data_IF_646775314448
#
_entry.id   IF_646775314448
#
_cell.length_a   1.000
_cell.length_b   1.000
_cell.length_c   1.000
_cell.angle_alpha   90.00
_cell.angle_beta   90.00
_cell.angle_gamma   90.00
#
_symmetry.space_group_name_H-M   'P 1'
#
loop_
_entity.id
_entity.type
_entity.pdbx_description
1 polymer ?
#
# COMPACT_ATOMS: atom_id res chain seq x y z
N UNK A 1 22.16 -34.87 64.87
CA UNK A 1 22.06 -33.42 64.74
C UNK A 1 23.34 -32.73 63.86
N UNK A 2 23.64 -33.46 62.62
CA UNK A 2 24.88 -32.70 61.58
C UNK A 2 24.43 -32.30 60.44
N UNK A 3 24.11 -31.19 59.94
CA UNK A 3 24.24 -30.19 59.33
C UNK A 3 24.63 -30.74 57.83
N UNK A 4 23.23 -31.01 56.46
CA UNK A 4 23.62 -30.71 55.78
C UNK A 4 22.86 -29.21 54.60
N UNK A 5 24.15 -28.52 54.13
CA UNK A 5 23.90 -27.43 53.35
C UNK A 5 24.59 -27.48 52.53
N UNK A 6 24.32 -27.42 50.89
CA UNK A 6 23.67 -26.88 49.76
C UNK A 6 24.90 -26.67 48.93
N UNK A 7 25.24 -27.41 48.05
CA UNK A 7 26.03 -26.81 46.90
C UNK A 7 25.32 -26.40 45.54
N UNK A 8 24.89 -25.22 45.59
CA UNK A 8 24.41 -24.96 44.44
C UNK A 8 24.85 -24.13 43.20
N UNK A 9 25.04 -24.76 42.50
CA UNK A 9 25.66 -25.10 41.06
C UNK A 9 24.75 -23.99 40.28
N UNK A 10 25.26 -22.84 39.86
CA UNK A 10 24.89 -21.40 39.10
C UNK A 10 25.57 -21.78 37.54
N UNK A 11 24.87 -22.51 36.97
CA UNK A 11 25.27 -22.67 35.49
C UNK A 11 25.03 -21.40 34.91
N UNK A 12 25.80 -20.98 34.56
CA UNK A 12 25.47 -19.43 34.22
C UNK A 12 25.22 -20.08 32.48
N UNK A 13 24.01 -19.99 31.72
CA UNK A 13 23.74 -20.22 30.57
C UNK A 13 23.95 -19.31 29.85
N UNK A 14 24.96 -19.24 29.07
CA UNK A 14 25.51 -17.99 27.90
C UNK A 14 24.53 -18.16 26.98
N UNK A 15 23.49 -16.82 26.90
CA UNK A 15 22.53 -16.37 26.09
C UNK A 15 23.66 -16.28 24.80
N UNK A 16 23.83 -17.16 23.56
CA UNK A 16 23.94 -16.62 22.43
C UNK A 16 23.55 -16.11 21.79
N UNK A 17 24.18 -15.04 21.81
CA UNK A 17 23.50 -13.50 20.91
C UNK A 17 23.66 -13.98 19.95
N UNK A 18 22.45 -14.16 19.17
CA UNK A 18 22.88 -14.62 17.58
C UNK A 18 22.78 -12.95 16.91
N UNK A 19 24.05 -13.21 16.37
CA UNK A 19 23.73 -11.83 15.25
C UNK A 19 22.88 -11.18 14.87
N UNK A 20 22.10 -10.07 14.95
CA UNK A 20 21.11 -9.37 13.76
C UNK A 20 21.27 -9.78 12.49
N UNK A 21 21.13 -11.12 11.73
CA UNK A 21 20.75 -11.30 10.62
C UNK A 21 19.57 -9.69 10.07
N UNK A 22 19.97 -9.04 9.51
CA UNK A 22 19.21 -8.23 9.06
C UNK A 22 18.18 -9.29 7.89
N UNK A 23 17.34 -9.90 8.21
CA UNK A 23 16.33 -10.89 7.40
C UNK A 23 15.46 -10.10 6.64
N UNK A 24 15.92 -9.70 5.30
CA UNK A 24 15.10 -9.14 4.61
C UNK A 24 14.08 -9.77 3.60
N UNK A 25 12.82 -9.10 3.80
CA UNK A 25 11.37 -10.02 3.97
C UNK A 25 10.97 -9.76 2.59
N UNK A 26 11.34 -10.88 1.67
CA UNK A 26 10.75 -10.66 0.43
C UNK A 26 9.21 -10.48 0.70
N UNK A 27 8.49 -9.34 0.57
CA UNK A 27 6.79 -9.81 0.38
C UNK A 27 5.78 -9.52 -1.04
N UNK A 28 6.61 -9.84 -1.85
CA UNK A 28 5.81 -10.26 -3.10
C UNK A 28 6.46 -8.76 -4.45
N UNK A 29 4.91 -9.37 -5.32
CA UNK A 29 4.93 -8.19 -6.23
C UNK A 29 3.59 -7.15 -6.14
N UNK A 30 3.59 -5.97 -6.22
CA UNK A 30 2.99 -4.97 -6.23
C UNK A 30 2.48 -4.23 -7.22
N UNK A 31 1.21 -4.67 -7.70
CA UNK A 31 0.65 -4.51 -9.26
C UNK A 31 -0.09 -2.93 -8.95
N UNK A 32 -0.42 -2.48 -9.97
CA UNK A 32 -0.82 -1.08 -9.71
C UNK A 32 -2.61 -0.59 -9.79
N UNK A 33 -3.05 -1.56 -9.66
CA UNK A 33 -4.19 -1.72 -8.40
C UNK A 33 -4.61 -2.75 -7.35
N UNK A 34 -3.61 -3.60 -6.97
CA UNK A 34 -3.09 -4.64 -6.26
C UNK A 34 -2.60 -4.38 -5.03
N UNK A 35 -2.46 -5.22 -3.79
CA UNK A 35 -2.09 -5.30 -2.59
C UNK A 35 -1.43 -6.48 -2.42
N UNK A 36 0.15 -6.10 -1.66
CA UNK A 36 0.91 -7.18 -1.30
C UNK A 36 1.48 -7.02 0.42
N UNK A 37 1.53 -7.99 0.54
CA UNK A 37 1.54 -7.80 2.64
C UNK A 37 2.31 -8.80 3.16
N UNK A 38 2.42 -8.52 4.04
CA UNK A 38 3.49 -9.41 5.22
C UNK A 38 2.33 -9.45 6.56
N UNK A 39 1.25 -10.58 5.92
CA UNK A 39 0.11 -10.32 7.04
C UNK A 39 0.44 -11.38 8.55
N UNK A 40 1.81 -12.05 8.63
CA UNK A 40 2.50 -12.06 9.95
C UNK A 40 2.75 -11.47 10.81
N UNK A 41 2.43 -11.27 11.78
CA UNK A 41 2.67 -10.07 12.68
C UNK A 41 4.13 -9.77 13.06
N UNK A 42 4.67 -9.12 12.68
CA UNK A 42 6.23 -8.98 13.28
C UNK A 42 6.61 -8.02 14.33
N UNK A 43 6.58 -8.95 15.69
CA UNK A 43 6.72 -9.14 16.80
C UNK A 43 7.87 -8.12 17.34
N UNK A 44 7.79 -6.91 17.66
CA UNK A 44 9.48 -7.15 18.29
C UNK A 44 9.02 -6.67 19.76
N UNK A 45 10.44 -6.94 20.79
CA UNK A 45 10.08 -6.75 22.17
C UNK A 45 10.73 -5.08 22.47
N UNK A 46 10.30 -4.59 23.75
CA UNK A 46 10.67 -3.18 24.03
C UNK A 46 12.18 -2.86 23.48
N UNK A 47 12.40 -1.68 22.92
CA UNK A 47 13.81 -1.07 22.20
C UNK A 47 13.70 -1.05 21.14
N UNK A 48 14.92 -0.58 19.84
CA UNK A 48 14.39 -0.05 18.99
C UNK A 48 14.69 -1.56 18.06
N UNK A 49 14.29 -1.27 16.52
CA UNK A 49 14.05 -1.76 16.07
C UNK A 49 14.67 -1.21 14.18
N UNK A 50 14.65 -2.06 13.52
CA UNK A 50 14.75 -1.62 12.14
C UNK A 50 15.01 -2.85 11.37
N UNK A 51 14.01 -3.00 10.27
CA UNK A 51 13.91 -4.20 9.69
C UNK A 51 13.57 -3.55 8.04
N UNK A 52 13.89 -4.82 6.94
CA UNK A 52 13.82 -4.72 6.00
C UNK A 52 12.62 -5.71 5.32
N UNK A 53 11.74 -4.80 4.03
CA UNK A 53 11.08 -5.52 3.43
C UNK A 53 11.45 -5.27 1.93
N UNK A 54 11.48 -6.16 1.15
CA UNK A 54 11.74 -5.91 -0.75
C UNK A 54 10.56 -6.09 -1.05
N UNK A 55 10.07 -6.23 -1.91
CA UNK A 55 9.26 -5.48 -3.35
C UNK A 55 9.80 -5.22 -4.25
N UNK A 56 8.50 -6.15 -5.28
CA UNK A 56 8.44 -5.15 -7.10
C UNK A 56 7.24 -4.66 -7.40
N UNK A 57 7.51 -3.65 -7.95
CA UNK A 57 6.48 -2.77 -8.65
C UNK A 57 6.52 -3.03 -10.34
N UNK A 58 5.79 -3.51 -11.03
CA UNK A 58 5.57 -3.87 -12.40
C UNK A 58 5.18 -2.58 -13.59
N UNK A 59 4.68 -1.58 -12.93
CA UNK A 59 5.11 -0.14 -13.63
C UNK A 59 3.43 0.36 -13.48
N UNK A 60 3.21 1.44 -13.78
CA UNK A 60 2.11 2.40 -14.33
C UNK A 60 0.77 2.62 -13.34
N UNK A 61 1.27 3.39 -12.70
CA UNK A 61 0.59 4.75 -11.82
C UNK A 61 -0.04 4.37 -10.38
N UNK A 62 -0.25 5.21 -9.56
CA UNK A 62 0.09 6.34 -9.00
C UNK A 62 -0.69 6.26 -7.25
N UNK A 63 0.61 6.49 -6.13
CA UNK A 63 0.11 6.20 -5.10
C UNK A 63 0.45 5.02 -4.17
N UNK A 64 1.65 5.27 -3.17
CA UNK A 64 2.31 4.01 -2.64
C UNK A 64 1.30 3.64 -1.19
N UNK A 65 0.80 3.49 -0.63
CA UNK A 65 0.26 3.20 0.59
C UNK A 65 1.33 2.14 1.50
N UNK A 66 1.82 2.19 2.31
CA UNK A 66 2.06 1.19 2.63
C UNK A 66 1.36 1.24 4.62
N UNK A 67 0.34 0.96 4.16
CA UNK A 67 -0.63 0.67 5.81
C UNK A 67 -0.02 -0.20 6.46
N UNK A 68 0.69 0.53 7.60
CA UNK A 68 1.30 -0.15 9.05
C UNK A 68 0.51 -0.57 10.12
N UNK A 69 -0.82 -1.07 9.69
CA UNK A 69 -1.69 -1.09 10.91
C UNK A 69 -1.52 -2.44 12.63
N UNK A 70 -1.41 -1.31 12.65
CA UNK A 70 -1.95 -1.54 14.52
C UNK A 70 -2.89 -1.36 15.10
N UNK A 71 -3.71 -1.85 15.24
CA UNK A 71 -5.39 -2.16 15.96
C UNK A 71 -5.08 -2.58 17.15
N UNK A 72 -4.85 -1.68 18.22
CA UNK A 72 -4.26 -1.90 19.53
C UNK A 72 -4.76 -0.86 20.49
N UNK A 73 -5.94 -0.81 21.64
CA UNK A 73 -6.17 -0.08 22.60
C UNK A 73 -5.20 0.47 23.73
N UNK A 74 -4.34 -0.62 23.70
CA UNK A 74 -2.88 -0.16 25.02
C UNK A 74 -2.04 0.89 24.21
N UNK A 75 -2.26 2.00 25.14
CA UNK A 75 -0.68 3.12 24.89
C UNK A 75 0.92 2.32 25.21
N UNK A 76 0.42 1.55 25.72
CA UNK A 76 2.03 0.34 26.30
C UNK A 76 2.16 0.10 24.82
N UNK A 77 1.33 -0.32 23.98
CA UNK A 77 1.82 -0.94 22.58
C UNK A 77 2.21 -0.18 21.68
N UNK A 78 2.58 1.06 22.22
CA UNK A 78 3.12 2.18 20.87
C UNK A 78 4.34 2.05 20.56
N UNK A 79 4.55 1.90 19.47
CA UNK A 79 5.58 2.20 18.30
C UNK A 79 5.53 3.54 18.74
N UNK A 80 6.70 4.20 18.81
CA UNK A 80 7.29 5.33 18.43
C UNK A 80 7.56 5.75 16.99
N UNK A 81 7.28 7.03 16.89
CA UNK A 81 7.04 7.10 15.44
C UNK A 81 8.34 7.11 14.67
N UNK A 82 7.17 5.91 14.11
CA UNK A 82 8.78 4.76 13.40
C UNK A 82 9.19 5.66 11.98
N UNK A 83 10.16 5.96 11.23
CA UNK A 83 10.87 6.25 10.02
C UNK A 83 10.84 5.07 9.01
N UNK A 84 9.71 5.56 7.61
CA UNK A 84 10.15 4.74 6.80
C UNK A 84 10.55 5.40 5.80
N UNK A 85 11.79 4.49 4.78
CA UNK A 85 12.56 4.81 4.04
C UNK A 85 12.34 3.85 3.01
N UNK A 86 11.71 4.05 1.63
CA UNK A 86 11.52 3.65 0.57
C UNK A 86 13.17 3.45 0.18
N UNK A 87 13.97 2.51 -0.80
CA UNK A 87 15.07 2.73 -1.74
C UNK A 87 15.01 1.85 -2.74
N UNK A 88 15.29 2.53 -4.10
CA UNK A 88 14.73 1.75 -5.42
C UNK A 88 16.22 1.08 -5.80
N UNK A 89 16.69 -0.06 -6.32
CA UNK A 89 17.55 -0.79 -6.70
C UNK A 89 18.25 -0.02 -7.30
N UNK A 90 18.33 1.09 -8.28
CA UNK A 90 18.97 2.04 -8.63
C UNK A 90 19.49 3.14 -7.51
N UNK A 91 19.13 3.04 -6.02
CA UNK A 91 19.75 3.94 -5.25
C UNK A 91 19.09 4.70 -4.44
N UNK A 92 17.52 5.66 -5.44
CA UNK A 92 17.09 6.28 -5.18
C UNK A 92 16.14 6.13 -4.03
N UNK A 93 16.64 7.19 -2.80
CA UNK A 93 15.37 7.14 -1.28
C UNK A 93 14.92 8.17 -1.27
N UNK A 94 13.63 8.01 -0.64
CA UNK A 94 12.18 8.42 -0.59
C UNK A 94 11.68 8.12 1.02
N UNK A 95 11.27 9.12 1.67
CA UNK A 95 10.71 9.50 3.10
C UNK A 95 9.33 8.79 2.95
N UNK A 96 8.58 7.90 3.81
CA UNK A 96 7.25 7.60 3.78
C UNK A 96 6.71 8.79 4.58
N UNK A 97 6.00 9.11 4.70
CA UNK A 97 5.18 9.97 5.69
C UNK A 97 4.22 9.14 6.70
N UNK A 98 4.45 8.96 7.98
CA UNK A 98 3.85 8.99 9.19
C UNK A 98 2.84 9.44 9.54
N UNK A 99 1.88 8.72 9.89
CA UNK A 99 0.06 9.39 10.48
C UNK A 99 -0.35 8.48 11.33
N UNK A 100 -0.90 8.86 12.47
CA UNK A 100 -1.79 8.09 13.24
C UNK A 100 -3.29 8.61 13.39
N UNK A 101 -4.13 7.79 13.58
CA UNK A 101 -5.33 8.01 13.57
C UNK A 101 -6.14 6.95 14.77
N UNK A 102 -6.43 8.22 15.54
CA UNK A 102 -7.73 7.75 17.10
C UNK A 102 -9.10 7.34 16.16
N UNK A 103 -9.47 6.52 16.61
CA UNK A 103 -11.04 5.90 16.17
C UNK A 103 -11.47 5.60 17.97
N UNK A 104 -11.92 7.01 18.57
CA UNK A 104 -13.14 7.37 19.52
C UNK A 104 -13.97 6.11 19.69
N UNK A 105 -14.88 6.07 18.86
CA UNK A 105 -16.16 5.15 18.70
C UNK A 105 -15.58 3.58 19.32
N UNK A 106 -14.69 2.94 18.56
CA UNK A 106 -14.11 1.57 18.92
C UNK A 106 -12.91 1.91 19.91
N UNK A 107 -12.70 3.18 20.25
CA UNK A 107 -10.98 2.94 21.39
C UNK A 107 -10.03 2.38 20.43
N UNK A 108 -10.06 2.41 18.55
CA UNK A 108 -8.87 1.82 18.00
C UNK A 108 -8.04 3.28 17.85
N UNK A 109 -6.71 2.67 17.47
CA UNK A 109 -5.75 3.53 17.38
C UNK A 109 -5.10 3.00 16.07
N UNK A 110 -4.19 3.72 15.53
CA UNK A 110 -3.63 2.86 14.25
C UNK A 110 -2.54 3.75 13.30
N UNK A 111 -1.90 3.27 13.23
CA UNK A 111 -0.68 4.08 12.60
C UNK A 111 -0.49 3.27 10.78
N UNK A 112 -0.40 4.47 9.78
CA UNK A 112 0.40 3.89 8.75
C UNK A 112 1.40 5.33 8.11
N UNK A 113 1.86 4.66 6.89
CA UNK A 113 2.97 5.14 5.92
C UNK A 113 2.54 4.93 5.07
N UNK A 114 2.47 6.31 4.25
CA UNK A 114 2.17 6.96 2.97
C UNK A 114 3.19 7.56 2.09
N UNK A 115 3.05 7.02 0.81
CA UNK A 115 4.07 8.68 -0.24
C UNK A 115 2.78 8.09 -1.27
N UNK A 116 3.11 9.67 -1.66
CA UNK A 116 2.35 10.53 -2.45
C UNK A 116 3.29 10.45 -3.51
N UNK A 117 3.52 9.95 -4.63
CA UNK A 117 4.42 10.16 -5.88
C UNK A 117 4.24 8.79 -6.58
N UNK A 118 4.84 9.41 -7.76
CA UNK A 118 5.19 8.33 -9.22
C UNK A 118 6.55 7.33 -8.74
N UNK A 119 6.44 5.77 -8.16
CA UNK A 119 7.18 4.91 -8.21
C UNK A 119 7.37 4.28 -9.82
N UNK A 120 8.25 4.17 -10.26
CA UNK A 120 8.89 3.91 -11.33
C UNK A 120 8.75 1.89 -11.88
N UNK A 121 8.53 0.94 -12.46
CA UNK A 121 9.12 -0.39 -12.17
C UNK A 121 10.46 -0.33 -12.00
N UNK A 122 10.39 -1.06 -10.92
CA UNK A 122 11.47 -1.19 -9.89
C UNK A 122 11.71 -2.43 -8.52
N UNK A 123 12.80 -2.58 -8.65
CA UNK A 123 12.69 -3.49 -7.06
C UNK A 123 12.85 -2.65 -5.77
N UNK A 124 12.09 -2.08 -5.00
CA UNK A 124 11.86 -1.43 -3.74
C UNK A 124 12.43 -2.38 -2.53
N UNK A 125 13.12 -1.71 -1.86
CA UNK A 125 13.36 -2.06 -0.52
C UNK A 125 12.84 -0.83 0.90
N UNK A 126 12.13 -1.18 1.43
CA UNK A 126 11.06 -0.61 2.13
C UNK A 126 11.90 -0.71 3.72
N UNK A 127 12.61 0.24 4.47
CA UNK A 127 13.16 -0.10 5.63
C UNK A 127 12.42 0.40 6.60
N UNK A 128 11.98 -0.21 7.68
CA UNK A 128 10.93 -0.05 9.07
C UNK A 128 12.21 0.18 10.16
N UNK A 129 12.36 1.47 10.55
CA UNK A 129 13.27 1.84 11.94
C UNK A 129 12.25 3.08 13.07
N UNK A 130 12.43 2.17 14.13
CA UNK A 130 12.03 3.04 15.46
C UNK A 130 12.50 2.61 16.74
N UNK A 131 11.39 3.00 17.44
CA UNK A 131 11.22 2.51 18.98
C UNK A 131 10.09 1.71 19.18
N UNK A 132 10.10 0.67 20.00
CA UNK A 132 8.63 0.50 20.69
C UNK A 132 8.65 0.18 22.41
N UNK A 133 8.06 1.11 22.76
CA UNK A 133 8.14 1.33 24.35
C UNK A 133 7.63 -0.07 25.00
N UNK A 134 7.10 -1.18 24.49
CA UNK A 134 6.99 -2.43 25.11
C UNK A 134 6.59 -3.40 23.63
N UNK A 135 6.57 -4.80 24.06
CA UNK A 135 6.38 -5.77 23.24
C UNK A 135 5.37 -5.01 22.25
N UNK A 136 5.55 -5.30 20.86
CA UNK A 136 4.52 -4.91 19.95
C UNK A 136 4.66 -5.07 18.49
N UNK A 137 3.69 -5.87 18.43
CA UNK A 137 3.31 -6.62 16.58
C UNK A 137 2.72 -5.73 15.63
N UNK A 138 3.66 -5.81 14.69
CA UNK A 138 2.61 -4.91 13.25
C UNK A 138 2.90 -5.81 12.14
N UNK A 139 1.79 -5.93 11.32
CA UNK A 139 1.44 -6.51 10.37
C UNK A 139 1.73 -5.54 8.94
N UNK A 140 2.58 -5.60 8.39
CA UNK A 140 2.77 -4.91 6.84
C UNK A 140 1.76 -5.40 5.27
N UNK A 141 0.76 -4.30 5.34
CA UNK A 141 0.01 -4.46 4.06
C UNK A 141 0.04 -3.09 3.26
N UNK A 142 0.83 -3.17 2.23
CA UNK A 142 1.12 -2.60 0.71
C UNK A 142 0.28 -2.91 -0.27
N UNK A 143 -0.15 -1.10 -0.70
CA UNK A 143 -1.21 -1.24 -1.63
C UNK A 143 -0.96 -0.46 -2.59
N UNK A 144 -0.81 -0.53 -3.94
CA UNK A 144 -0.60 0.59 -4.78
C UNK A 144 -2.19 0.93 -5.70
N UNK A 145 -1.85 2.05 -5.90
CA UNK A 145 -3.21 2.95 -6.58
C UNK A 145 -3.21 3.29 -7.40
N UNK A 146 -4.07 3.33 -8.47
CA UNK A 146 -3.35 4.27 -9.40
C UNK A 146 -4.84 5.42 -10.08
N UNK A 147 -3.88 6.66 -9.54
CA UNK A 147 -4.53 7.84 -10.14
C UNK A 147 -4.46 7.46 -11.64
N UNK A 148 -5.45 6.88 -12.39
CA UNK A 148 -5.90 7.18 -13.79
C UNK A 148 -6.88 8.48 -13.70
N UNK A 149 -6.46 9.85 -14.35
CA UNK A 149 -7.42 10.40 -14.64
C UNK A 149 -8.05 9.69 -15.74
N UNK A 150 -9.86 9.84 -15.11
CA UNK A 150 -10.66 9.15 -15.89
C UNK A 150 -10.81 9.99 -17.44
N UNK A 151 -9.71 9.02 -18.33
CA UNK A 151 -9.86 8.93 -19.42
C UNK A 151 -11.91 8.65 -19.63
N UNK A 152 -12.77 9.76 -19.61
CA UNK A 152 -14.25 9.41 -20.66
C UNK A 152 -13.70 9.49 -21.82
N UNK A 153 -13.74 8.52 -22.56
CA UNK A 153 -14.39 8.07 -23.84
C UNK A 153 -14.88 9.62 -24.05
N UNK A 154 -14.73 10.15 -25.37
CA UNK A 154 -15.48 11.60 -25.39
C UNK A 154 -16.65 10.93 -25.84
N UNK A 155 -17.51 11.50 -25.24
CA UNK A 155 -18.85 11.21 -25.15
C UNK A 155 -19.68 12.47 -26.52
N UNK A 156 -20.18 11.72 -27.51
CA UNK A 156 -20.00 12.32 -28.52
C UNK A 156 -21.35 13.33 -28.39
N UNK A 157 -21.31 14.50 -28.58
CA UNK A 157 -21.98 15.97 -28.05
C UNK A 157 -23.40 15.32 -28.49
N UNK A 158 -24.39 15.93 -27.63
CA UNK A 158 -25.90 16.40 -28.40
C UNK A 158 -26.11 15.97 -29.92
N UNK A 159 -25.49 17.72 -29.98
CA UNK A 159 -25.39 18.26 -31.59
C UNK A 159 -25.02 17.15 -32.14
N UNK A 160 -23.61 16.07 -32.09
CA UNK A 160 -23.16 15.26 -32.91
C UNK A 160 -24.47 14.34 -33.67
N UNK A 161 -24.86 13.59 -32.99
CA UNK A 161 -26.24 13.57 -32.62
C UNK A 161 -27.30 14.08 -33.71
N UNK A 162 -27.27 14.93 -33.11
CA UNK A 162 -28.74 15.71 -33.46
C UNK A 162 -28.10 16.18 -35.35
N UNK A 163 -27.01 16.53 -35.69
CA UNK A 163 -26.34 16.70 -36.89
C UNK A 163 -26.38 15.26 -37.94
N UNK A 164 -26.28 14.10 -37.15
CA UNK A 164 -26.40 12.69 -37.92
C UNK A 164 -27.67 12.41 -38.73
N UNK A 165 -28.83 12.82 -37.70
CA UNK A 165 -30.11 12.24 -37.69
C UNK A 165 -30.58 13.63 -38.30
N UNK A 166 -30.37 14.94 -38.20
CA UNK A 166 -30.60 16.32 -39.41
C UNK A 166 -30.27 15.48 -41.14
N UNK A 167 -28.51 15.16 -41.28
CA UNK A 167 -28.26 14.54 -42.26
C UNK A 167 -29.19 13.20 -42.85
N UNK A 168 -29.87 12.82 -42.14
CA UNK A 168 -30.19 11.33 -42.57
C UNK A 168 -31.68 11.45 -42.69
N UNK A 169 -32.07 12.37 -41.64
CA UNK A 169 -34.08 12.81 -42.40
C UNK A 169 -34.11 13.73 -43.40
N UNK A 170 -32.74 14.36 -43.95
CA UNK A 170 -32.81 15.14 -45.22
C UNK A 170 -32.72 14.21 -46.73
N UNK A 171 -32.02 13.09 -46.52
CA UNK A 171 -31.62 12.27 -47.65
C UNK A 171 -32.85 11.47 -47.44
N UNK A 172 -33.86 10.93 -46.46
CA UNK A 172 -34.94 10.13 -46.50
C UNK A 172 -35.91 10.96 -46.90
N UNK A 173 -36.15 12.42 -46.74
CA UNK A 173 -37.22 13.48 -47.49
C UNK A 173 -36.57 13.89 -49.26
N UNK A 174 -35.38 13.33 -49.19
CA UNK A 174 -35.30 13.53 -50.80
C UNK A 174 -35.79 12.62 -51.85
N UNK A 175 -35.63 11.33 -50.94
CA UNK A 175 -35.71 10.18 -51.74
C UNK A 175 -37.30 9.59 -51.62
N UNK A 176 -38.02 10.58 -50.72
CA UNK A 176 -39.65 10.13 -51.11
C UNK A 176 -39.84 11.11 -51.93
N UNK A 177 -39.78 12.00 -52.76
CA UNK A 177 -39.95 13.09 -53.33
C UNK A 177 -39.79 12.57 -55.21
N UNK A 178 -38.48 11.64 -55.01
CA UNK A 178 -38.01 11.33 -56.01
C UNK A 178 -39.41 10.03 -56.25
N UNK A 179 -39.59 9.31 -55.87
CA UNK A 179 -40.61 8.23 -56.06
C UNK A 179 -41.99 8.45 -56.18
N UNK A 180 -42.41 9.62 -55.67
CA UNK A 180 -44.16 10.41 -55.74
C UNK A 180 -44.05 10.65 -57.15
N UNK A 181 -42.72 11.59 -57.82
CA UNK A 181 -42.57 11.75 -59.34
C UNK A 181 -42.50 10.44 -60.35
N UNK A 182 -42.11 9.59 -59.86
CA UNK A 182 -42.12 8.40 -60.77
C UNK A 182 -43.55 7.33 -60.35
N UNK A 183 -44.24 7.80 -59.76
CA UNK A 183 -45.57 7.32 -59.79
C UNK A 183 -46.87 7.80 -60.74
N UNK A 184 -46.19 8.72 -61.21
CA UNK A 184 -47.14 9.89 -62.18
C UNK A 184 -46.51 10.15 -63.75
N UNK A 185 -45.99 8.98 -64.08
CA UNK A 185 -45.24 9.15 -65.54
C UNK A 185 -45.38 7.40 -65.92
#
# INVERSE_FOLDING_TARGET
>A
MRNLMMAIATAAVMATSVPALAATTNVGVLTALGSTGYDTPVTYSAGSFSDSFTFSTTGGTNIFSVLAVKNSLTTASLLDPFTAVLTSLGGLTTYLTYSTAINSATNSFSQSLYYTGNIAADTYTLTLSGGANNASSFSLLMSASSLSPDITTPVPEPETYAMMLAGLGLIGAVVRRRNKAKQDA
#
